data_IF_289379751141
#
_entry.id   IF_289379751141
#
_cell.length_a   1.000
_cell.length_b   1.000
_cell.length_c   1.000
_cell.angle_alpha   90.00
_cell.angle_beta   90.00
_cell.angle_gamma   90.00
#
_symmetry.space_group_name_H-M   'P 1'
#
loop_
_entity.id
_entity.type
_entity.pdbx_description
1 polymer ?
#
# COMPACT_ATOMS: atom_id res chain seq x y z
N UNK A 1 -33.88 -73.54 1.19
CA UNK A 1 -32.99 -72.85 1.84
C UNK A 1 -31.62 -73.25 1.37
N UNK A 2 -31.15 -72.02 0.84
CA UNK A 2 -29.70 -71.65 0.22
C UNK A 2 -29.56 -69.82 0.17
N UNK A 3 -28.52 -69.77 1.10
CA UNK A 3 -27.98 -68.79 0.76
C UNK A 3 -26.65 -68.61 0.00
N UNK A 4 -26.58 -67.65 -1.22
CA UNK A 4 -24.77 -66.99 -0.95
C UNK A 4 -24.65 -66.38 -2.27
N UNK A 5 -25.16 -64.53 -1.76
CA UNK A 5 -24.66 -64.52 -2.73
C UNK A 5 -23.14 -63.70 -3.41
N UNK A 6 -22.64 -63.80 -4.29
CA UNK A 6 -21.46 -64.09 -4.70
C UNK A 6 -21.27 -62.71 -5.93
N UNK A 7 -20.50 -61.81 -6.05
CA UNK A 7 -20.35 -61.02 -7.05
C UNK A 7 -20.33 -59.41 -6.68
N UNK A 8 -19.85 -58.92 -6.51
CA UNK A 8 -18.53 -58.70 -7.21
C UNK A 8 -17.59 -56.85 -7.54
N UNK A 9 -16.71 -56.80 -7.27
CA UNK A 9 -15.78 -56.06 -7.71
C UNK A 9 -16.35 -54.77 -8.51
N UNK A 10 -17.04 -53.93 -7.99
CA UNK A 10 -17.88 -52.81 -8.69
C UNK A 10 -17.72 -51.39 -7.55
N UNK A 11 -17.24 -51.65 -6.48
CA UNK A 11 -17.12 -50.55 -5.25
C UNK A 11 -16.07 -49.99 -4.81
N UNK A 12 -14.75 -49.89 -5.39
CA UNK A 12 -13.48 -49.61 -4.69
C UNK A 12 -12.38 -48.87 -5.95
N UNK A 13 -12.64 -48.17 -6.23
CA UNK A 13 -11.59 -47.43 -7.01
C UNK A 13 -12.46 -45.76 -7.46
N UNK A 14 -12.88 -45.21 -6.73
CA UNK A 14 -13.39 -43.87 -6.81
C UNK A 14 -12.81 -43.27 -5.60
N UNK A 15 -12.23 -43.50 -4.48
CA UNK A 15 -12.10 -42.51 -3.14
C UNK A 15 -10.00 -41.81 -2.88
N UNK A 16 -9.17 -42.06 -4.21
CA UNK A 16 -8.54 -42.55 -3.80
C UNK A 16 -7.37 -41.03 -3.79
N UNK A 17 -7.24 -40.20 -4.85
CA UNK A 17 -6.63 -39.50 -5.34
C UNK A 17 -6.52 -37.99 -5.20
N UNK A 18 -7.53 -37.06 -4.44
CA UNK A 18 -7.83 -35.92 -4.83
C UNK A 18 -7.62 -35.44 -3.47
N UNK A 19 -6.44 -35.34 -2.53
CA UNK A 19 -6.50 -34.56 -1.27
C UNK A 19 -4.92 -34.28 -0.62
N UNK A 20 -4.20 -34.90 -1.92
CA UNK A 20 -2.58 -34.14 -1.64
C UNK A 20 -2.35 -32.99 -2.54
N UNK A 21 -2.86 -32.75 -3.55
CA UNK A 21 -2.43 -31.36 -4.18
C UNK A 21 -3.61 -30.10 -3.98
N UNK A 22 -4.83 -30.28 -3.13
CA UNK A 22 -5.65 -29.12 -2.76
C UNK A 22 -4.54 -28.10 -2.10
N UNK A 23 -3.62 -28.99 -0.59
CA UNK A 23 -3.21 -28.05 0.22
C UNK A 23 -2.26 -26.88 -0.56
N UNK A 24 -1.21 -27.68 -1.83
CA UNK A 24 -0.06 -26.83 -2.30
C UNK A 24 -0.96 -26.11 -3.27
N UNK A 25 -2.04 -26.23 -3.73
CA UNK A 25 -2.82 -25.14 -4.56
C UNK A 25 -3.35 -24.08 -4.19
N UNK A 26 -3.87 -24.08 -2.44
CA UNK A 26 -4.48 -22.81 -1.57
C UNK A 26 -3.26 -22.18 -0.97
N UNK A 27 -2.29 -23.03 -0.67
CA UNK A 27 -1.41 -22.42 -0.23
C UNK A 27 -0.32 -21.22 -1.13
N UNK A 28 -0.45 -21.65 -2.04
CA UNK A 28 0.38 -21.22 -3.79
C UNK A 28 -0.76 -20.13 -4.09
N UNK A 29 -1.90 -20.26 -4.15
CA UNK A 29 -2.93 -19.22 -4.47
C UNK A 29 -3.10 -18.17 -3.35
N UNK A 30 -2.61 -18.22 -2.22
CA UNK A 30 -2.81 -17.50 -0.66
C UNK A 30 -1.66 -16.67 -1.37
N UNK A 31 -0.20 -17.21 -1.29
CA UNK A 31 0.58 -16.98 -1.86
C UNK A 31 0.78 -15.63 -2.63
N UNK A 32 0.24 -16.31 -3.73
CA UNK A 32 0.08 -15.51 -5.29
C UNK A 32 -1.00 -13.97 -4.75
N UNK A 33 -1.82 -14.25 -3.91
CA UNK A 33 -2.87 -13.09 -3.85
C UNK A 33 -2.62 -11.82 -2.83
N UNK A 34 -1.70 -12.80 -1.75
CA UNK A 34 -1.09 -11.76 -0.57
C UNK A 34 -0.01 -11.04 -1.60
N UNK A 35 1.31 -11.89 -2.15
CA UNK A 35 1.77 -10.94 -2.98
C UNK A 35 1.48 -10.08 -3.70
N UNK A 36 0.40 -10.11 -4.84
CA UNK A 36 -0.65 -9.24 -5.99
C UNK A 36 -0.66 -8.12 -5.02
N UNK A 37 -0.98 -8.46 -3.89
CA UNK A 37 -1.90 -7.44 -2.81
C UNK A 37 -0.94 -6.57 -2.46
N UNK A 38 0.52 -6.82 -1.98
CA UNK A 38 1.17 -6.25 -1.21
C UNK A 38 2.40 -5.20 -2.09
N UNK A 39 2.23 -6.04 -3.54
CA UNK A 39 2.74 -5.56 -4.38
C UNK A 39 1.63 -4.22 -5.04
N UNK A 40 0.47 -4.14 -5.70
CA UNK A 40 -0.13 -3.50 -5.59
C UNK A 40 -0.60 -2.34 -5.32
N UNK A 41 -0.29 -2.78 -3.30
CA UNK A 41 -0.44 -1.80 -2.59
C UNK A 41 0.83 -0.89 -3.02
N UNK A 42 2.12 -1.30 -3.00
CA UNK A 42 3.16 -0.66 -3.00
C UNK A 42 3.17 0.61 -4.45
N UNK A 43 2.51 0.12 -5.70
CA UNK A 43 2.68 0.90 -6.61
C UNK A 43 1.12 1.81 -6.49
N UNK A 44 0.03 1.61 -6.24
CA UNK A 44 -1.00 2.37 -6.10
C UNK A 44 -1.16 3.13 -4.99
N UNK A 45 0.20 3.15 -3.89
CA UNK A 45 -0.28 4.73 -2.80
C UNK A 45 1.08 5.91 -3.63
N UNK A 46 2.03 5.46 -4.54
CA UNK A 46 2.11 6.48 -5.21
C UNK A 46 0.84 7.51 -5.88
N UNK A 47 0.03 6.86 -6.06
CA UNK A 47 -1.45 7.92 -6.96
C UNK A 47 -2.07 8.31 -5.66
N UNK A 48 -1.93 8.26 -4.17
CA UNK A 48 -3.32 8.26 -3.36
C UNK A 48 -2.87 9.73 -2.85
N UNK A 49 -3.04 10.31 -3.45
CA UNK A 49 -3.73 12.23 -3.11
C UNK A 49 -3.09 12.95 -4.28
N UNK A 50 -3.42 13.44 -4.49
CA UNK A 50 -3.91 15.00 -5.59
C UNK A 50 -2.88 15.70 -4.90
N UNK A 51 -1.70 15.86 -4.55
CA UNK A 51 -1.30 16.91 -3.93
C UNK A 51 -0.36 18.04 -4.56
N UNK A 52 -0.39 19.35 -4.22
CA UNK A 52 -0.14 20.32 -5.13
C UNK A 52 1.17 20.57 -5.16
N UNK A 53 2.37 19.56 -6.28
CA UNK A 53 3.50 19.69 -6.04
C UNK A 53 3.58 20.01 -7.16
N UNK A 54 4.86 20.78 -7.17
CA UNK A 54 5.28 21.83 -9.17
C UNK A 54 6.38 21.45 -8.90
N UNK A 55 7.54 20.77 -9.58
CA UNK A 55 8.86 20.57 -10.02
C UNK A 55 9.53 21.96 -10.71
N UNK A 56 10.25 22.74 -10.45
CA UNK A 56 10.34 24.20 -11.14
C UNK A 56 11.64 23.33 -11.46
N UNK A 57 12.51 22.61 -11.01
CA UNK A 57 13.49 22.32 -10.98
C UNK A 57 13.78 20.90 -10.54
N UNK A 58 14.62 19.86 -10.83
CA UNK A 58 15.11 18.41 -9.89
C UNK A 58 14.70 18.41 -8.74
N UNK A 59 15.12 19.72 -8.28
CA UNK A 59 15.39 19.94 -6.32
C UNK A 59 15.08 20.95 -5.80
N UNK A 60 14.15 21.54 -6.92
CA UNK A 60 12.76 22.66 -6.02
C UNK A 60 11.63 22.65 -6.48
N UNK A 61 10.83 22.25 -5.28
CA UNK A 61 9.38 22.12 -5.11
C UNK A 61 9.01 22.84 -4.65
N UNK A 62 7.97 23.66 -5.12
CA UNK A 62 6.61 24.72 -4.92
C UNK A 62 5.42 23.81 -4.75
N UNK A 63 4.77 24.08 -3.44
CA UNK A 63 3.44 23.38 -2.67
C UNK A 63 2.72 24.96 -2.47
N UNK A 64 1.30 24.46 -2.43
CA UNK A 64 0.76 25.40 -1.47
C UNK A 64 0.93 25.31 0.07
N UNK A 65 0.36 26.06 1.07
CA UNK A 65 0.32 25.69 2.54
C UNK A 65 -0.33 24.55 2.60
N UNK A 66 0.23 23.55 3.94
CA UNK A 66 -0.25 21.70 3.75
C UNK A 66 -1.25 22.52 5.12
N UNK A 67 -2.22 21.67 4.84
CA UNK A 67 -3.44 21.90 5.93
C UNK A 67 -2.98 20.34 6.93
N UNK A 68 -3.50 20.98 8.30
CA UNK A 68 -3.86 19.64 9.62
C UNK A 68 -4.94 19.26 9.25
N UNK A 69 -5.87 19.47 8.64
CA UNK A 69 -7.43 18.94 8.52
C UNK A 69 -7.52 17.37 7.89
N UNK A 70 -7.50 16.05 8.70
CA UNK A 70 -7.61 15.14 8.06
C UNK A 70 -9.20 14.97 7.66
N UNK A 71 -9.49 16.27 6.56
CA UNK A 71 -10.79 16.19 6.36
C UNK A 71 -10.78 15.25 4.57
N UNK A 72 -11.24 14.35 4.19
CA UNK A 72 -11.35 13.38 3.22
C UNK A 72 -11.53 14.07 2.31
N UNK A 73 -10.98 14.88 1.52
CA UNK A 73 -11.16 15.69 0.21
C UNK A 73 -10.73 16.25 -0.23
N UNK A 74 -9.61 17.17 1.29
CA UNK A 74 -9.20 18.21 1.05
C UNK A 74 -7.42 18.15 0.48
N UNK A 75 -7.03 18.44 -0.72
CA UNK A 75 -5.52 18.58 -0.91
C UNK A 75 -4.53 19.21 -0.04
N UNK A 76 -3.52 18.70 0.39
CA UNK A 76 -2.26 18.97 0.83
C UNK A 76 -2.64 18.69 2.46
N UNK A 77 -2.82 17.52 2.83
CA UNK A 77 -2.90 17.10 3.93
C UNK A 77 -1.44 17.27 4.31
N UNK A 78 -1.15 17.41 5.30
CA UNK A 78 0.62 17.77 6.07
C UNK A 78 1.44 16.20 6.14
N UNK A 79 0.38 14.95 6.47
CA UNK A 79 1.13 13.66 6.54
C UNK A 79 1.49 13.26 5.27
N UNK A 80 0.16 13.50 3.60
CA UNK A 80 0.56 12.85 2.92
C UNK A 80 2.11 13.40 2.20
N UNK A 81 1.54 15.11 2.12
CA UNK A 81 3.33 15.79 2.24
C UNK A 81 4.58 15.64 2.34
N UNK A 82 4.44 15.26 3.54
CA UNK A 82 5.07 14.30 4.27
C UNK A 82 6.02 12.48 3.85
N UNK A 83 5.18 12.12 4.00
CA UNK A 83 4.99 10.95 3.00
C UNK A 83 5.97 10.65 1.32
N UNK A 84 5.25 11.55 0.52
CA UNK A 84 6.07 11.98 -0.54
C UNK A 84 7.47 12.88 -0.33
N UNK A 85 7.66 13.54 0.30
CA UNK A 85 8.85 14.02 0.39
C UNK A 85 9.93 13.03 1.11
N UNK A 86 9.48 12.09 2.22
CA UNK A 86 10.48 11.01 2.74
C UNK A 86 10.59 10.04 2.01
N UNK A 87 9.50 9.96 0.65
CA UNK A 87 9.36 8.48 -0.27
C UNK A 87 10.70 8.83 -1.64
N UNK A 88 10.75 10.39 -1.57
CA UNK A 88 11.36 10.70 -3.25
C UNK A 88 13.03 11.25 -2.79
N UNK A 89 12.81 12.01 -1.07
CA UNK A 89 14.12 12.98 -0.87
C UNK A 89 14.17 12.75 0.87
N UNK A 90 14.27 11.53 1.32
CA UNK A 90 14.27 10.98 3.01
C UNK A 90 15.89 12.08 3.14
N UNK A 91 15.45 12.49 4.30
CA UNK A 91 16.69 13.13 5.15
C UNK A 91 17.84 14.42 3.93
N UNK A 92 17.12 14.47 3.03
CA UNK A 92 17.51 15.42 1.91
C UNK A 92 16.89 16.57 1.58
N UNK A 93 15.76 16.65 1.95
CA UNK A 93 14.95 17.85 1.92
C UNK A 93 14.62 19.00 3.01
N UNK A 94 14.59 19.97 2.72
CA UNK A 94 14.63 21.37 3.77
C UNK A 94 12.86 21.93 3.53
N UNK A 95 12.02 22.14 4.00
CA UNK A 95 10.71 23.42 3.87
C UNK A 95 11.22 24.29 3.91
N UNK A 96 10.98 25.30 3.12
CA UNK A 96 11.13 27.00 2.86
C UNK A 96 9.56 27.14 3.28
N UNK A 97 9.40 28.05 4.17
CA UNK A 97 7.67 28.59 4.69
C UNK A 97 8.09 30.24 4.46
N UNK A 98 7.16 30.14 3.10
CA UNK A 98 7.28 31.87 2.58
C UNK A 98 5.67 32.53 3.23
N UNK A 99 5.09 31.45 3.60
CA UNK A 99 3.50 32.63 4.23
C UNK A 99 3.99 33.28 5.48
N UNK A 100 2.95 33.67 5.60
CA UNK A 100 2.37 34.39 7.05
C UNK A 100 2.34 33.47 8.04
N UNK A 101 1.72 32.59 8.14
CA UNK A 101 1.61 31.08 8.51
C UNK A 101 2.36 30.46 9.82
N UNK A 102 3.08 30.34 10.42
CA UNK A 102 3.80 28.94 11.02
C UNK A 102 3.19 27.38 11.03
N UNK A 103 4.04 26.60 10.36
CA UNK A 103 4.56 25.32 9.89
C UNK A 103 4.41 24.70 11.72
N UNK A 104 3.81 23.45 11.98
CA UNK A 104 3.88 22.50 12.59
C UNK A 104 5.48 22.32 12.50
N UNK A 105 7.12 22.63 12.83
CA UNK A 105 7.89 21.95 12.32
C UNK A 105 7.85 20.96 12.83
N UNK A 106 7.27 20.17 13.91
CA UNK A 106 7.55 18.68 14.26
C UNK A 106 6.98 17.39 13.32
N UNK A 107 6.22 18.06 12.35
CA UNK A 107 5.72 17.30 11.35
C UNK A 107 6.75 16.84 9.98
N UNK A 108 8.02 18.01 10.19
CA UNK A 108 8.74 17.75 8.86
C UNK A 108 10.18 17.58 9.33
N UNK A 109 10.17 16.54 10.61
CA UNK A 109 11.65 16.87 11.35
C UNK A 109 12.42 17.66 11.75
N UNK A 110 11.57 18.93 12.20
CA UNK A 110 12.22 20.16 12.24
C UNK A 110 13.08 20.74 10.99
N UNK A 111 12.90 20.52 10.07
CA UNK A 111 13.46 20.99 8.94
C UNK A 111 12.85 21.90 8.03
N UNK A 112 11.97 23.04 9.13
CA UNK A 112 11.09 23.96 8.27
C UNK A 112 11.96 24.93 9.17
N UNK A 113 12.68 26.22 7.79
CA UNK A 113 12.75 27.14 8.04
C UNK A 113 11.45 28.06 7.85
N UNK A 114 11.69 29.01 8.41
CA UNK A 114 10.36 30.39 8.70
C UNK A 114 10.90 31.85 7.67
N UNK A 115 10.44 31.69 7.04
CA UNK A 115 11.09 33.09 5.70
C UNK A 115 9.85 34.57 6.51
N UNK A 116 10.30 34.90 7.55
CA UNK A 116 9.62 36.31 7.85
C UNK A 116 10.44 37.56 7.73
#
# INVERSE_FOLDING_TARGET
MEPSYGGGLFDMVKGGAGRLFSNLKDNLKDTLKDTSSRVIQSVANYTKGDLDFTYVTSRIIVMSFPLDNVDIGFRNQVDDIRSFLDSRHLDHYTVYNLSPKSYRTAKFHSRVSECS
#
